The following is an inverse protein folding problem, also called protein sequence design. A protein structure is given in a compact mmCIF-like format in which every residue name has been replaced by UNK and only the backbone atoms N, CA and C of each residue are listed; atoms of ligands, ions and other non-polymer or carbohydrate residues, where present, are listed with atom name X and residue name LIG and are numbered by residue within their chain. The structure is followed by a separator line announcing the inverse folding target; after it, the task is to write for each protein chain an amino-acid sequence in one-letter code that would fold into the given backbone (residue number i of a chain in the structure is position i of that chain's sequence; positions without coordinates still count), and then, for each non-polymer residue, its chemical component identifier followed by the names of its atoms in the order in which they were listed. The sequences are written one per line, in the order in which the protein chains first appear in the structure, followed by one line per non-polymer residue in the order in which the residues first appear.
data_IF_162218471093
#
_entry.id   IF_162218471093
#
_cell.length_a   1.000
_cell.length_b   1.000
_cell.length_c   1.000
_cell.angle_alpha   90.00
_cell.angle_beta   90.00
_cell.angle_gamma   90.00
#
_symmetry.space_group_name_H-M   'P 1'
#
loop_
_entity.id
_entity.type
_entity.pdbx_description
1 polymer ?
#
# COMPACT_ATOMS: atom_id res chain seq x y z
N UNK A 1 -12.87 -17.01 -2.29
CA UNK A 1 -13.05 -15.57 -3.45
C UNK A 1 -11.67 -14.60 -3.78
N UNK A 2 -10.78 -14.18 -3.04
CA UNK A 2 -9.86 -13.49 -2.98
C UNK A 2 -8.21 -14.81 -3.77
N UNK A 3 -8.24 -15.64 -3.15
CA UNK A 3 -7.37 -16.80 -4.39
C UNK A 3 -7.88 -16.67 -6.26
N UNK A 4 -8.97 -16.96 -6.26
CA UNK A 4 -9.27 -17.21 -7.35
C UNK A 4 -9.06 -16.11 -8.44
N UNK A 5 -9.40 -14.60 -7.41
CA UNK A 5 -9.06 -13.36 -8.29
C UNK A 5 -7.92 -13.26 -8.52
N UNK A 6 -6.89 -13.59 -7.58
CA UNK A 6 -5.09 -13.65 -7.67
C UNK A 6 -5.23 -14.57 -8.45
N UNK A 7 -5.50 -15.68 -8.81
CA UNK A 7 -5.04 -16.56 -9.92
C UNK A 7 -5.38 -15.70 -11.65
N UNK A 8 -6.89 -15.50 -11.53
CA UNK A 8 -7.10 -14.50 -12.87
C UNK A 8 -6.38 -14.10 -13.15
N UNK A 9 -5.88 -12.83 -12.37
CA UNK A 9 -4.72 -11.73 -12.76
C UNK A 9 -3.41 -12.39 -12.94
N UNK A 10 -3.08 -13.59 -12.39
CA UNK A 10 -1.81 -13.71 -12.41
C UNK A 10 -2.25 -14.02 -14.04
N UNK A 11 -2.84 -14.90 -14.34
CA UNK A 11 -2.78 -15.57 -15.79
C UNK A 11 -2.52 -14.36 -17.14
N UNK A 12 -2.88 -12.68 -16.36
CA UNK A 12 -2.90 -12.22 -17.59
C UNK A 12 -1.60 -11.32 -17.38
N UNK A 13 -0.95 -11.30 -16.37
CA UNK A 13 0.53 -11.12 -15.61
C UNK A 13 1.63 -11.82 -16.25
N UNK A 14 1.50 -12.69 -16.28
CA UNK A 14 2.30 -13.64 -16.55
C UNK A 14 3.24 -13.33 -18.24
N UNK A 15 3.98 -13.18 -18.10
CA UNK A 15 4.86 -13.69 -19.05
C UNK A 15 6.17 -14.11 -18.97
N UNK A 16 6.64 -15.19 -20.38
CA UNK A 16 7.69 -16.09 -20.44
C UNK A 16 8.78 -15.03 -20.37
N UNK A 17 10.00 -15.47 -20.06
CA UNK A 17 11.25 -14.65 -20.27
C UNK A 17 11.44 -13.91 -19.00
N UNK A 18 10.55 -13.54 -17.78
CA UNK A 18 10.97 -12.50 -17.09
C UNK A 18 11.34 -13.36 -15.65
N UNK A 19 11.97 -12.74 -14.88
CA UNK A 19 12.14 -13.22 -13.48
C UNK A 19 10.66 -12.19 -12.69
N UNK A 20 10.16 -13.29 -12.03
CA UNK A 20 9.20 -12.82 -11.40
C UNK A 20 9.62 -13.12 -9.30
N UNK A 21 9.50 -12.00 -8.98
CA UNK A 21 9.99 -12.02 -7.41
C UNK A 21 8.35 -12.55 -6.76
N UNK A 22 8.48 -13.79 -6.15
CA UNK A 22 7.58 -13.94 -4.88
C UNK A 22 7.31 -12.60 -3.79
N UNK A 23 6.13 -11.97 -3.45
CA UNK A 23 6.16 -11.07 -2.56
C UNK A 23 4.69 -11.52 -1.50
N UNK A 24 4.61 -12.23 -0.62
CA UNK A 24 3.61 -12.05 0.17
C UNK A 24 3.55 -11.44 1.54
N UNK A 25 2.21 -10.86 1.63
CA UNK A 25 1.96 -10.27 2.60
C UNK A 25 0.66 -11.00 3.65
N UNK A 26 1.77 -11.67 4.88
CA UNK A 26 0.67 -12.46 5.51
C UNK A 26 0.45 -11.96 6.47
N UNK A 27 -0.86 -11.72 6.36
CA UNK A 27 -1.30 -11.00 7.82
C UNK A 27 -2.62 -12.16 8.52
N UNK A 28 -1.80 -12.40 9.45
CA UNK A 28 -2.29 -13.43 10.74
C UNK A 28 -2.83 -12.93 11.73
N UNK A 29 -3.86 -13.66 12.30
CA UNK A 29 -5.16 -13.73 13.55
C UNK A 29 -5.66 -11.66 12.84
N UNK A 30 -5.96 -11.65 12.22
CA UNK A 30 -7.09 -10.70 11.73
C UNK A 30 -8.42 -11.15 11.83
N UNK A 31 -8.70 -10.02 13.83
CA UNK A 31 -9.68 -10.06 13.84
C UNK A 31 -10.73 -8.82 13.84
N UNK A 32 -12.32 -9.05 13.87
CA UNK A 32 -13.04 -7.79 14.11
C UNK A 32 -12.97 -7.19 15.45
N UNK A 33 -13.22 -5.76 15.42
CA UNK A 33 -13.35 -4.89 16.48
C UNK A 33 -14.10 -5.84 17.57
N UNK A 34 -13.65 -6.00 18.69
CA UNK A 34 -14.30 -6.58 19.75
C UNK A 34 -14.59 -8.66 19.93
N UNK A 35 -14.01 -9.12 18.69
CA UNK A 35 -13.99 -10.30 18.61
C UNK A 35 -12.06 -10.45 19.16
N UNK A 36 -11.42 -10.19 19.46
CA UNK A 36 -10.34 -10.17 20.43
C UNK A 36 -10.29 -10.08 21.64
N UNK A 37 -9.84 -11.09 22.23
CA UNK A 37 -9.23 -11.06 24.30
C UNK A 37 -8.66 -10.36 24.67
N UNK A 38 -8.31 -8.98 24.90
CA UNK A 38 -7.68 -8.49 25.78
C UNK A 38 -6.67 -8.90 26.41
N UNK A 39 -5.18 -8.71 26.18
CA UNK A 39 -4.54 -9.56 27.01
C UNK A 39 -4.65 -8.68 28.82
N UNK A 40 -4.44 -9.57 29.65
CA UNK A 40 -4.23 -9.23 30.83
C UNK A 40 -3.17 -8.34 31.51
N UNK A 41 -2.40 -8.53 30.86
CA UNK A 41 -1.35 -7.31 31.24
C UNK A 41 -0.82 -6.17 29.89
N UNK A 42 -1.39 -6.47 29.05
CA UNK A 42 -0.66 -5.49 27.91
C UNK A 42 -1.79 -4.03 28.21
N UNK A 43 -1.30 -2.85 27.88
CA UNK A 43 -2.34 -1.64 27.93
C UNK A 43 -2.77 -1.87 26.32
N UNK A 44 -4.20 -1.84 26.34
CA UNK A 44 -4.89 -2.22 25.53
C UNK A 44 -4.71 -0.80 24.72
N UNK A 45 -5.68 -1.26 23.71
CA UNK A 45 -5.44 0.26 22.85
C UNK A 45 -6.36 1.56 23.18
N UNK A 46 -5.82 3.20 23.31
CA UNK A 46 -6.83 3.61 23.89
C UNK A 46 -8.12 4.11 23.21
N UNK A 47 -8.73 4.41 24.13
CA UNK A 47 -10.19 4.73 23.30
C UNK A 47 -9.82 5.79 22.32
N UNK A 48 -8.89 6.61 22.16
CA UNK A 48 -9.20 8.42 21.56
C UNK A 48 -8.27 7.64 19.79
N UNK A 49 -7.51 6.35 20.15
CA UNK A 49 -6.76 6.02 19.18
C UNK A 49 -7.55 5.84 17.58
N UNK A 50 -9.01 5.36 18.01
CA UNK A 50 -9.88 5.72 16.73
C UNK A 50 -10.22 7.04 16.18
N UNK A 51 -10.23 7.96 17.05
CA UNK A 51 -10.17 9.45 16.41
C UNK A 51 -9.10 9.78 16.09
N UNK A 52 -8.01 9.54 16.32
CA UNK A 52 -6.77 10.10 15.77
C UNK A 52 -6.95 9.63 14.41
N UNK A 53 -7.23 8.21 14.39
CA UNK A 53 -6.79 7.75 12.76
C UNK A 53 -7.61 8.29 12.09
N UNK A 54 -8.87 8.09 12.37
CA UNK A 54 -9.58 8.77 11.40
C UNK A 54 -9.55 10.15 10.80
N UNK A 55 -9.37 11.02 12.03
CA UNK A 55 -8.67 12.57 11.28
C UNK A 55 -7.06 12.04 10.75
N UNK A 56 -6.15 11.20 10.94
CA UNK A 56 -5.01 11.10 10.15
C UNK A 56 -5.64 10.79 8.60
N UNK A 57 -6.84 9.51 8.83
CA UNK A 57 -7.23 9.23 7.00
C UNK A 57 -8.09 10.38 6.49
N UNK A 58 -8.21 11.64 6.76
CA UNK A 58 -9.39 12.62 6.91
C UNK A 58 -8.14 13.35 5.68
N UNK A 59 -6.99 13.55 6.65
CA UNK A 59 -5.91 14.57 6.11
C UNK A 59 -5.37 14.33 4.62
N UNK A 60 -5.18 12.44 4.76
CA UNK A 60 -4.89 11.81 3.80
C UNK A 60 -5.49 11.91 2.40
N UNK A 61 -6.98 11.58 2.81
CA UNK A 61 -8.10 11.39 2.08
C UNK A 61 -7.60 13.13 1.15
N UNK A 62 -7.82 14.13 1.80
CA UNK A 62 -8.21 15.12 1.27
C UNK A 62 -6.60 15.91 0.55
N UNK A 63 -5.65 15.58 1.36
CA UNK A 63 -4.01 16.14 0.72
C UNK A 63 -2.82 14.91 -0.08
N UNK A 64 -3.75 13.83 -0.07
CA UNK A 64 -2.65 13.08 -0.96
C UNK A 64 -2.61 11.94 0.38
N UNK A 65 -1.93 10.41 -0.25
CA UNK A 65 -1.79 9.52 0.47
C UNK A 65 -0.41 9.28 1.24
N UNK A 66 -0.34 9.45 2.28
CA UNK A 66 0.86 9.44 2.81
C UNK A 66 1.38 10.78 3.07
N UNK A 67 0.64 11.70 3.63
CA UNK A 67 0.66 12.90 3.75
C UNK A 67 1.34 13.03 5.06
N UNK A 68 -0.15 12.42 5.80
CA UNK A 68 0.64 12.48 7.18
C UNK A 68 0.56 10.60 7.66
N UNK A 69 1.46 10.09 8.42
CA UNK A 69 1.89 8.56 8.95
C UNK A 69 2.44 8.99 10.40
N UNK A 70 2.72 7.64 11.36
CA UNK A 70 2.53 7.36 12.08
C UNK A 70 4.50 7.91 12.16
N UNK A 71 5.10 8.55 13.15
CA UNK A 71 5.99 8.75 12.94
C UNK A 71 7.53 7.37 13.28
N UNK A 72 6.99 6.59 13.67
CA UNK A 72 7.30 5.11 13.65
C UNK A 72 7.55 4.68 11.87
N UNK A 73 6.94 5.21 11.12
CA UNK A 73 6.75 4.85 9.40
C UNK A 73 7.69 5.54 9.28
N UNK A 74 9.24 5.40 8.62
CA UNK A 74 10.25 6.54 7.59
C UNK A 74 9.40 6.66 6.63
N UNK A 75 10.00 7.92 6.13
CA UNK A 75 9.48 8.69 4.75
C UNK A 75 9.77 7.81 3.52
N UNK A 76 11.07 6.88 3.16
CA UNK A 76 11.48 6.01 2.35
C UNK A 76 11.93 4.68 2.87
N UNK A 77 10.52 3.64 3.40
CA UNK A 77 10.56 2.68 3.99
C UNK A 77 11.33 1.53 3.00
N UNK A 78 12.13 0.52 3.43
CA UNK A 78 13.26 -0.35 2.69
C UNK A 78 12.31 -1.32 1.85
N UNK A 79 11.19 -1.53 3.02
CA UNK A 79 9.69 -2.30 2.42
C UNK A 79 8.67 -1.78 1.36
N UNK A 80 9.29 -0.08 1.33
CA UNK A 80 8.56 0.42 0.01
C UNK A 80 8.60 -0.42 -1.44
N UNK A 81 7.27 -0.34 -2.37
CA UNK A 81 7.30 -1.01 -3.30
C UNK A 81 8.52 -0.41 -4.61
N UNK A 82 9.20 -1.20 -4.69
CA UNK A 82 10.57 -1.33 -5.78
C UNK A 82 9.99 -0.89 -7.13
N UNK A 83 9.87 0.26 -7.73
CA UNK A 83 9.77 0.98 -8.68
C UNK A 83 10.60 0.96 -10.29
N UNK A 84 11.78 0.48 -9.79
CA UNK A 84 12.87 0.71 -10.33
C UNK A 84 13.15 0.72 -12.12
N UNK A 85 11.90 -0.54 -12.45
CA UNK A 85 11.47 -0.88 -14.01
C UNK A 85 10.40 -0.35 -14.51
N UNK A 86 9.92 0.65 -13.70
CA UNK A 86 8.53 1.02 -14.43
C UNK A 86 8.79 1.53 -15.63
N UNK A 87 8.09 1.36 -16.53
CA UNK A 87 8.04 2.16 -17.91
C UNK A 87 7.58 3.38 -17.74
N UNK A 88 7.19 4.79 -18.34
CA UNK A 88 7.74 5.63 -18.27
C UNK A 88 5.73 5.72 -18.23
N UNK A 89 4.89 6.69 -17.59
CA UNK A 89 3.62 6.84 -17.24
C UNK A 89 2.96 7.61 -18.16
N UNK A 90 3.16 7.30 -19.94
CA UNK A 90 3.04 8.25 -20.90
C UNK A 90 1.78 8.47 -20.37
N UNK A 91 0.30 7.89 -20.24
CA UNK A 91 -0.97 8.26 -20.33
C UNK A 91 -1.32 9.03 -18.74
N UNK A 92 -0.74 8.90 -17.67
CA UNK A 92 -0.99 9.23 -16.22
C UNK A 92 -0.34 10.86 -15.62
N UNK A 93 1.04 11.20 -16.52
CA UNK A 93 1.78 11.67 -15.91
C UNK A 93 2.54 12.84 -17.37
N UNK A 94 1.75 13.99 -17.15
CA UNK A 94 2.75 14.89 -18.44
C UNK A 94 3.70 15.11 -18.38
N UNK A 95 4.45 14.93 -17.58
CA UNK A 95 6.06 15.21 -16.97
C UNK A 95 7.16 13.96 -17.62
N UNK A 96 6.22 12.62 -18.17
CA UNK A 96 6.53 11.22 -18.41
C UNK A 96 6.37 11.76 -20.35
N UNK A 97 5.73 12.30 -20.80
CA UNK A 97 5.53 12.49 -22.22
C UNK A 97 6.62 12.61 -23.11
N UNK A 98 6.67 12.18 -24.04
CA UNK A 98 7.95 12.46 -25.17
C UNK A 98 7.93 13.95 -25.59
N UNK A 99 9.17 14.63 -25.28
CA UNK A 99 9.60 15.64 -25.60
C UNK A 99 9.85 16.10 -27.19
N UNK A 100 9.09 16.37 -28.47
CA UNK A 100 9.41 16.44 -29.73
C UNK A 100 9.96 17.87 -29.80
N UNK A 101 10.88 18.62 -30.45
CA UNK A 101 11.08 20.06 -30.79
C UNK A 101 10.34 20.12 -32.27
N UNK A 102 10.08 21.08 -32.68
CA UNK A 102 9.35 21.60 -34.18
C UNK A 102 10.64 22.46 -34.29
N UNK A 103 11.18 22.77 -35.65
CA UNK A 103 12.04 23.67 -35.83
C UNK A 103 10.99 24.76 -36.56
#
# INVERSE_FOLDING_TARGET
MITQAALAGLDKLYRPGFAFSKAEVLLMDLCGRGEFTDDLFASGQPANSEKVMAVLDSINAKWGRGTLRPGVVPAAPAWSMRRELMSQSFTTRVDQLWRVSAR
#
